data_IF_025028303447
#
_entry.id   IF_025028303447
#
_cell.length_a   1.000
_cell.length_b   1.000
_cell.length_c   1.000
_cell.angle_alpha   90.00
_cell.angle_beta   90.00
_cell.angle_gamma   90.00
#
_symmetry.space_group_name_H-M   'P 1'
#
loop_
_entity.id
_entity.type
_entity.pdbx_description
1 polymer ?
#
# COMPACT_ATOMS: atom_id res chain seq x y z
N UNK A 1 41.23 3.33 -0.51
CA UNK A 1 41.98 4.32 -0.07
C UNK A 1 43.82 3.42 -0.80
N UNK A 2 43.87 2.21 -1.21
CA UNK A 2 45.14 1.23 -1.40
C UNK A 2 45.29 1.45 -3.27
N UNK A 3 44.70 1.55 -3.91
CA UNK A 3 45.06 1.13 -5.23
C UNK A 3 45.42 2.99 -5.86
N UNK A 4 45.13 3.67 -5.38
CA UNK A 4 45.96 5.00 -6.20
C UNK A 4 47.14 5.39 -6.03
N UNK A 5 47.93 4.46 -4.61
CA UNK A 5 48.94 4.58 -4.17
C UNK A 5 49.99 3.30 -4.84
N UNK A 6 49.35 2.16 -5.03
CA UNK A 6 50.03 1.01 -6.23
C UNK A 6 49.77 1.96 -7.51
N UNK A 7 49.01 2.23 -8.08
CA UNK A 7 49.12 3.14 -9.58
C UNK A 7 50.04 4.33 -9.28
N UNK A 8 50.50 5.47 -8.16
CA UNK A 8 51.27 6.54 -8.37
C UNK A 8 52.86 5.34 -8.09
N UNK A 9 53.00 4.63 -7.20
CA UNK A 9 54.35 3.79 -7.05
C UNK A 9 55.19 2.97 -8.65
N UNK A 10 53.46 2.49 -9.22
CA UNK A 10 53.98 1.66 -10.56
C UNK A 10 54.30 2.60 -11.50
N UNK A 11 53.85 3.99 -11.66
CA UNK A 11 54.10 5.45 -12.36
C UNK A 11 55.37 6.00 -12.45
N UNK A 12 55.86 5.57 -11.13
CA UNK A 12 56.92 6.45 -10.06
C UNK A 12 58.18 5.82 -10.61
N UNK A 13 57.86 4.44 -10.63
CA UNK A 13 59.32 3.23 -10.86
C UNK A 13 59.43 3.33 -12.63
N UNK A 14 58.52 3.31 -13.04
CA UNK A 14 58.21 3.07 -14.91
C UNK A 14 59.13 4.45 -15.28
N UNK A 15 58.71 5.61 -14.51
CA UNK A 15 59.68 7.06 -14.90
C UNK A 15 60.83 7.16 -14.68
N UNK A 16 61.38 6.54 -13.18
CA UNK A 16 62.89 6.21 -12.91
C UNK A 16 63.59 5.58 -13.81
N UNK A 17 62.89 4.28 -13.98
CA UNK A 17 63.67 3.23 -15.37
C UNK A 17 64.19 4.01 -16.21
N UNK A 18 63.08 4.55 -17.05
CA UNK A 18 63.05 5.43 -17.80
C UNK A 18 64.40 6.59 -17.98
N UNK A 19 64.45 6.80 -16.80
CA UNK A 19 65.35 8.10 -16.74
C UNK A 19 66.78 7.37 -16.43
N UNK A 20 66.92 6.39 -15.59
CA UNK A 20 67.79 5.74 -15.85
C UNK A 20 68.31 4.72 -16.84
N UNK A 21 67.52 4.34 -17.60
CA UNK A 21 67.94 3.86 -18.83
C UNK A 21 68.46 4.95 -20.12
N UNK A 22 67.72 6.15 -19.66
CA UNK A 22 68.25 7.58 -20.53
C UNK A 22 69.89 8.17 -20.13
N UNK A 23 69.97 8.02 -19.09
CA UNK A 23 71.06 8.65 -18.51
C UNK A 23 71.71 7.53 -19.26
N UNK A 24 71.94 6.24 -18.81
CA UNK A 24 72.92 5.55 -19.26
C UNK A 24 73.18 5.41 -20.76
N UNK A 25 72.08 5.41 -21.45
CA UNK A 25 72.32 5.82 -22.70
C UNK A 25 72.98 6.93 -23.62
N UNK A 26 72.77 8.25 -22.53
CA UNK A 26 72.94 9.61 -22.72
C UNK A 26 74.93 9.47 -22.51
N UNK A 27 75.39 8.66 -22.12
CA UNK A 27 76.79 8.89 -21.53
C UNK A 27 77.59 7.81 -22.29
N UNK A 28 76.55 7.04 -22.50
CA UNK A 28 77.62 5.40 -22.87
C UNK A 28 77.24 5.75 -24.64
N UNK A 29 76.31 5.98 -25.60
CA UNK A 29 76.01 6.28 -26.88
C UNK A 29 77.36 6.91 -27.59
N UNK A 30 77.96 7.75 -27.05
CA UNK A 30 78.78 8.17 -28.09
C UNK A 30 80.42 7.79 -28.14
N UNK A 31 80.82 6.65 -27.24
CA UNK A 31 81.73 6.24 -27.23
C UNK A 31 81.66 4.30 -28.36
N UNK A 32 80.86 3.72 -28.23
CA UNK A 32 80.74 2.86 -28.40
C UNK A 32 80.24 1.68 -29.71
N UNK A 33 79.76 2.54 -30.70
CA UNK A 33 79.08 2.47 -31.50
C UNK A 33 77.92 1.37 -32.35
N UNK A 34 76.90 1.21 -30.55
CA UNK A 34 76.17 0.79 -30.89
C UNK A 34 74.75 1.34 -31.39
N UNK A 35 74.07 0.75 -32.56
CA UNK A 35 73.34 1.81 -33.16
C UNK A 35 72.07 1.89 -32.11
N UNK A 36 71.70 3.09 -32.05
CA UNK A 36 70.39 3.16 -31.62
C UNK A 36 68.98 2.79 -31.50
N UNK A 37 68.75 1.40 -30.26
CA UNK A 37 67.65 1.11 -30.63
C UNK A 37 66.22 2.18 -30.53
N UNK A 38 66.09 2.97 -31.38
CA UNK A 38 65.26 4.42 -31.42
C UNK A 38 63.72 3.21 -30.55
N UNK A 39 63.47 4.03 -29.32
CA UNK A 39 62.32 3.65 -28.38
C UNK A 39 61.01 4.66 -29.03
N UNK A 40 60.61 3.75 -30.12
CA UNK A 40 59.30 4.29 -30.98
C UNK A 40 58.39 3.18 -29.83
N UNK A 41 57.56 4.05 -28.79
CA UNK A 41 55.82 3.53 -28.34
C UNK A 41 56.18 1.59 -27.99
N UNK A 42 57.22 1.14 -27.39
CA UNK A 42 57.07 -0.14 -26.78
C UNK A 42 56.16 -0.44 -25.75
N UNK A 43 55.41 -1.20 -26.30
CA UNK A 43 54.16 -1.69 -25.13
C UNK A 43 55.49 -2.10 -24.02
N UNK A 44 54.67 -2.58 -23.06
CA UNK A 44 55.24 -3.50 -21.63
C UNK A 44 55.37 -4.77 -22.10
N UNK A 45 54.74 -5.64 -23.14
CA UNK A 45 54.79 -6.48 -23.56
C UNK A 45 56.22 -6.98 -24.64
N UNK A 46 56.96 -5.92 -24.74
CA UNK A 46 58.42 -5.75 -25.73
C UNK A 46 59.60 -5.25 -24.88
N UNK A 47 59.07 -5.25 -23.46
CA UNK A 47 60.84 -5.57 -22.49
C UNK A 47 61.29 -6.20 -22.64
N UNK A 48 60.50 -7.75 -22.60
CA UNK A 48 61.18 -9.72 -22.81
C UNK A 48 62.25 -9.44 -23.58
N UNK A 49 61.76 -8.89 -25.01
CA UNK A 49 62.78 -8.79 -26.19
C UNK A 49 63.80 -7.74 -26.57
N UNK A 50 63.68 -6.70 -25.58
CA UNK A 50 64.56 -5.43 -25.53
C UNK A 50 65.44 -6.16 -24.47
N UNK A 51 65.08 -6.76 -23.26
CA UNK A 51 66.32 -7.49 -22.46
C UNK A 51 67.00 -8.34 -23.01
N UNK A 52 66.45 -9.41 -24.43
CA UNK A 52 66.86 -10.49 -24.66
C UNK A 52 68.38 -9.31 -25.93
N UNK A 53 67.69 -8.76 -26.82
CA UNK A 53 68.48 -7.89 -27.24
C UNK A 53 69.90 -6.98 -26.51
N UNK A 54 69.38 -6.43 -25.35
CA UNK A 54 70.13 -5.92 -24.63
C UNK A 54 71.46 -7.23 -23.98
N UNK A 55 71.01 -8.08 -23.87
CA UNK A 55 71.92 -9.34 -23.29
C UNK A 55 72.86 -9.99 -23.99
N UNK A 56 72.11 -10.17 -25.36
CA UNK A 56 73.27 -10.49 -26.65
C UNK A 56 73.91 -9.11 -26.93
N UNK A 57 74.02 -7.92 -26.46
CA UNK A 57 75.00 -6.80 -26.58
C UNK A 57 75.98 -6.77 -25.74
N UNK A 58 75.37 -7.49 -24.91
CA UNK A 58 76.70 -7.56 -23.87
C UNK A 58 77.81 -9.08 -23.63
N UNK A 59 76.78 -9.73 -24.46
CA UNK A 59 77.43 -11.15 -24.46
C UNK A 59 78.64 -10.93 -25.69
N UNK A 60 77.85 -10.03 -26.76
CA UNK A 60 79.32 -9.51 -28.03
C UNK A 60 79.98 -8.45 -27.63
N UNK A 61 79.86 -8.02 -26.46
CA UNK A 61 80.80 -6.82 -26.60
C UNK A 61 82.12 -7.73 -25.49
N UNK A 62 81.41 -8.98 -24.51
CA UNK A 62 82.46 -9.42 -23.52
C UNK A 62 83.60 -10.47 -24.75
N UNK A 63 82.72 -10.93 -25.95
CA UNK A 63 83.95 -11.74 -27.03
C UNK A 63 84.54 -10.72 -28.05
N UNK A 64 83.83 -9.59 -27.88
CA UNK A 64 84.83 -8.50 -29.20
C UNK A 64 86.63 -8.48 -28.37
N UNK A 65 86.62 -8.80 -27.15
CA UNK A 65 88.18 -8.60 -26.58
C UNK A 65 88.17 -6.50 -26.49
N UNK A 66 87.00 -5.88 -26.43
CA UNK A 66 87.50 -3.78 -26.32
C UNK A 66 87.88 -4.15 -25.02
N UNK A 67 88.79 -3.17 -24.90
CA UNK A 67 89.26 -2.96 -23.12
C UNK A 67 87.86 -2.38 -22.19
N UNK A 68 86.97 -3.14 -21.59
CA UNK A 68 85.84 -2.65 -21.13
C UNK A 68 85.61 -3.63 -19.83
N UNK A 69 85.76 -3.30 -18.86
CA UNK A 69 85.05 -3.91 -18.16
C UNK A 69 85.32 -5.55 -17.45
N UNK A 70 85.74 -5.48 -15.90
CA UNK A 70 85.96 -6.94 -15.90
C UNK A 70 84.84 -8.34 -16.25
N UNK A 71 85.36 -8.97 -16.68
CA UNK A 71 84.28 -10.42 -17.07
C UNK A 71 83.41 -10.62 -15.56
N UNK A 72 83.78 -10.84 -14.47
CA UNK A 72 82.99 -10.93 -13.49
C UNK A 72 81.47 -10.04 -13.05
N UNK A 73 82.27 -8.42 -13.37
CA UNK A 73 80.96 -7.36 -13.59
C UNK A 73 79.86 -7.25 -14.49
N UNK A 74 80.23 -8.13 -15.45
CA UNK A 74 79.06 -8.37 -16.91
C UNK A 74 78.22 -9.92 -16.56
N UNK A 75 79.15 -10.87 -15.72
CA UNK A 75 78.05 -11.89 -15.29
C UNK A 75 77.24 -11.44 -14.02
N UNK A 76 77.82 -10.57 -13.29
CA UNK A 76 76.46 -10.43 -12.08
C UNK A 76 75.89 -8.90 -12.82
N UNK A 77 75.98 -8.44 -14.23
CA UNK A 77 74.98 -7.60 -14.17
C UNK A 77 73.87 -8.49 -15.15
N UNK A 78 74.17 -9.33 -16.01
CA UNK A 78 73.37 -10.60 -16.55
C UNK A 78 72.72 -11.38 -15.53
N UNK A 79 73.00 -11.82 -13.97
CA UNK A 79 72.20 -12.47 -13.41
C UNK A 79 71.16 -11.33 -12.80
N UNK A 80 71.68 -10.07 -12.85
CA UNK A 80 70.61 -8.88 -12.39
C UNK A 80 69.16 -8.60 -13.22
N UNK A 81 69.63 -8.67 -14.42
CA UNK A 81 68.86 -8.53 -15.44
C UNK A 81 68.04 -9.76 -15.25
N UNK A 82 68.73 -10.97 -15.33
CA UNK A 82 67.45 -12.48 -15.16
C UNK A 82 66.66 -12.24 -13.94
N UNK A 83 67.02 -11.69 -13.06
CA UNK A 83 66.44 -11.71 -11.57
C UNK A 83 65.36 -10.29 -11.90
N UNK A 84 65.08 -9.12 -12.89
CA UNK A 84 64.54 -8.28 -12.74
C UNK A 84 63.18 -8.63 -13.28
N UNK A 85 63.58 -9.55 -14.84
CA UNK A 85 62.77 -10.56 -16.01
C UNK A 85 61.84 -11.29 -15.04
N UNK A 86 62.73 -12.24 -14.46
CA UNK A 86 61.55 -12.97 -12.97
C UNK A 86 60.68 -11.75 -12.31
N UNK A 87 61.31 -11.22 -11.56
CA UNK A 87 60.53 -10.16 -10.90
C UNK A 87 59.47 -9.21 -11.60
N UNK A 88 59.72 -9.06 -12.78
CA UNK A 88 58.43 -8.47 -13.73
C UNK A 88 57.60 -9.65 -14.04
N UNK A 89 58.22 -10.63 -14.41
CA UNK A 89 56.86 -11.69 -14.81
C UNK A 89 56.04 -12.72 -13.62
N UNK A 90 56.89 -12.43 -12.35
CA UNK A 90 56.02 -12.66 -11.34
C UNK A 90 54.94 -11.41 -10.88
N UNK A 91 54.97 -10.16 -11.38
CA UNK A 91 54.54 -8.96 -10.99
C UNK A 91 53.34 -9.14 -11.66
N UNK A 92 53.62 -9.56 -13.08
CA UNK A 92 52.56 -10.01 -14.21
C UNK A 92 51.23 -10.75 -14.08
N UNK A 93 51.89 -12.11 -13.44
CA UNK A 93 51.36 -13.10 -13.04
C UNK A 93 50.24 -12.12 -11.54
N UNK A 94 51.01 -11.72 -10.76
CA UNK A 94 49.97 -11.54 -9.31
C UNK A 94 48.61 -10.41 -9.89
N UNK A 95 49.19 -9.40 -10.69
CA UNK A 95 48.13 -8.45 -11.55
C UNK A 95 47.10 -8.98 -12.16
N UNK A 96 47.97 -10.28 -12.89
CA UNK A 96 46.40 -11.30 -13.55
C UNK A 96 45.65 -11.69 -12.71
N UNK A 97 46.33 -12.87 -11.55
CA UNK A 97 45.87 -13.09 -10.44
C UNK A 97 44.35 -12.05 -10.13
N UNK A 98 45.22 -10.82 -9.41
CA UNK A 98 44.34 -9.82 -8.85
C UNK A 98 43.17 -9.54 -9.72
N UNK A 99 43.40 -9.17 -10.70
CA UNK A 99 42.47 -8.83 -12.04
C UNK A 99 40.98 -9.79 -11.84
N UNK A 100 41.71 -10.86 -11.80
CA UNK A 100 40.21 -12.26 -12.01
C UNK A 100 39.63 -12.47 -10.90
N UNK A 101 40.48 -12.22 -9.64
CA UNK A 101 39.70 -12.00 -8.30
C UNK A 101 38.88 -10.93 -7.89
N UNK A 102 38.79 -10.18 -8.36
CA UNK A 102 38.42 -8.73 -8.21
C UNK A 102 37.02 -8.81 -9.34
N UNK A 103 37.22 -9.64 -10.85
CA UNK A 103 36.35 -9.47 -11.46
C UNK A 103 35.01 -10.53 -10.58
N UNK A 104 35.65 -11.45 -10.06
CA UNK A 104 34.32 -12.39 -9.64
C UNK A 104 33.96 -12.16 -8.41
N UNK A 105 34.90 -11.23 -7.31
CA UNK A 105 34.19 -10.56 -6.36
C UNK A 105 33.37 -9.66 -6.90
N UNK A 106 33.27 -8.76 -7.71
CA UNK A 106 32.08 -7.93 -8.75
C UNK A 106 31.21 -8.67 -9.07
N UNK A 107 31.36 -9.64 -9.73
CA UNK A 107 30.21 -10.90 -10.42
C UNK A 107 29.29 -11.12 -9.08
N UNK A 108 29.81 -11.80 -8.08
CA UNK A 108 29.35 -12.29 -7.01
C UNK A 108 28.49 -11.03 -5.92
N UNK A 109 29.03 -10.25 -5.94
CA UNK A 109 28.36 -8.62 -5.03
C UNK A 109 27.32 -8.51 -6.15
N UNK A 110 27.52 -8.36 -7.46
CA UNK A 110 26.53 -8.02 -8.21
C UNK A 110 25.27 -8.93 -8.11
N UNK A 111 25.67 -10.04 -8.12
CA UNK A 111 24.62 -11.21 -8.06
C UNK A 111 23.89 -11.06 -6.97
N UNK A 112 24.23 -10.66 -5.78
CA UNK A 112 24.08 -10.95 -4.72
C UNK A 112 22.95 -9.66 -4.20
N UNK A 113 23.50 -8.38 -4.90
CA UNK A 113 22.32 -7.36 -4.15
C UNK A 113 21.06 -7.73 -5.39
N UNK A 114 21.57 -7.51 -6.37
CA UNK A 114 20.50 -8.54 -7.76
C UNK A 114 19.34 -9.09 -6.99
N UNK A 115 19.80 -10.40 -6.02
CA UNK A 115 18.96 -11.01 -5.32
C UNK A 115 18.42 -10.63 -4.24
N UNK A 116 18.69 -9.49 -3.62
CA UNK A 116 18.35 -8.56 -2.83
C UNK A 116 17.48 -7.44 -3.06
N UNK A 117 17.73 -7.00 -4.12
CA UNK A 117 16.75 -5.91 -5.02
C UNK A 117 15.32 -7.11 -5.35
N UNK A 118 15.59 -7.43 -5.92
CA UNK A 118 14.10 -8.81 -6.36
C UNK A 118 13.63 -9.42 -4.84
N UNK A 119 14.29 -9.55 -3.87
CA UNK A 119 13.41 -9.95 -2.73
C UNK A 119 12.65 -8.99 -1.95
N UNK A 120 12.90 -7.48 -1.94
CA UNK A 120 12.69 -6.56 -1.62
C UNK A 120 11.57 -6.25 -2.51
N UNK A 121 11.74 -6.19 -3.74
CA UNK A 121 10.71 -5.69 -4.54
C UNK A 121 8.91 -6.78 -4.48
N UNK A 122 9.67 -8.39 -4.34
CA UNK A 122 8.33 -9.43 -4.24
C UNK A 122 7.60 -9.12 -2.79
N UNK A 123 8.28 -8.18 -1.46
CA UNK A 123 7.90 -8.21 -0.28
C UNK A 123 7.18 -6.78 -0.14
N UNK A 124 7.56 -5.68 -1.06
CA UNK A 124 6.73 -4.64 -1.34
C UNK A 124 5.45 -4.71 -2.11
N UNK A 125 5.43 -5.51 -3.39
CA UNK A 125 4.32 -5.70 -4.17
C UNK A 125 3.34 -6.58 -3.35
N UNK A 126 3.94 -7.68 -1.93
CA UNK A 126 2.92 -8.58 -1.60
C UNK A 126 2.44 -7.62 -0.02
N UNK A 127 3.56 -6.33 0.43
CA UNK A 127 2.53 -5.62 1.11
C UNK A 127 1.40 -4.37 0.87
N UNK A 128 1.87 -4.20 -0.42
CA UNK A 128 1.09 -2.98 -1.35
C UNK A 128 -0.59 -3.96 -1.81
N UNK A 129 -0.38 -5.32 -2.33
CA UNK A 129 -1.43 -5.69 -1.90
C UNK A 129 -2.43 -5.54 -0.80
N UNK A 130 -2.10 -5.92 0.03
CA UNK A 130 -2.15 -6.49 1.54
C UNK A 130 -2.87 -5.32 2.06
N UNK A 131 -2.05 -4.16 2.23
CA UNK A 131 -2.68 -2.96 2.23
C UNK A 131 -3.83 -2.37 1.49
N UNK A 132 -3.99 -2.81 -0.34
CA UNK A 132 -4.73 -2.06 -0.71
C UNK A 132 -6.36 -3.21 -0.52
N UNK A 133 -5.97 -4.35 -0.34
CA UNK A 133 -7.21 -5.12 0.17
C UNK A 133 -7.94 -4.72 1.43
N UNK A 134 -6.94 -4.23 2.73
CA UNK A 134 -7.58 -3.43 3.79
C UNK A 134 -8.01 -1.99 4.02
N UNK A 135 -7.43 -1.10 2.70
CA UNK A 135 -8.12 -0.24 2.18
C UNK A 135 -9.05 -0.53 1.56
N UNK A 136 -9.76 -1.39 0.83
CA UNK A 136 -10.83 -1.85 0.12
C UNK A 136 -11.95 -2.33 0.96
N UNK A 137 -11.46 -3.12 2.21
CA UNK A 137 -12.13 -3.95 3.45
C UNK A 137 -13.06 -2.57 4.19
N UNK A 138 -12.05 -1.94 4.30
CA UNK A 138 -12.35 -0.36 5.39
C UNK A 138 -13.40 0.50 4.49
N UNK A 139 -12.97 0.42 3.14
CA UNK A 139 -13.93 1.60 2.42
C UNK A 139 -15.64 0.30 2.28
N UNK A 140 -15.73 -0.59 2.23
CA UNK A 140 -16.96 -1.24 1.77
C UNK A 140 -17.16 -1.03 3.22
N UNK A 141 -17.33 -1.23 4.54
CA UNK A 141 -17.52 -1.34 5.61
C UNK A 141 -18.04 0.12 6.10
N UNK A 142 -17.04 0.80 5.85
CA UNK A 142 -17.72 2.52 6.22
C UNK A 142 -19.06 3.05 4.76
N UNK A 143 -18.64 2.21 3.62
CA UNK A 143 -20.14 2.29 3.07
C UNK A 143 -21.63 1.80 3.52
N UNK A 144 -20.96 0.72 4.09
CA UNK A 144 -22.52 0.04 4.69
C UNK A 144 -22.59 1.12 5.78
N UNK A 145 -21.97 1.34 6.25
CA UNK A 145 -22.44 2.11 7.89
C UNK A 145 -22.89 4.05 7.51
N UNK A 146 -22.27 4.33 7.10
CA UNK A 146 -22.75 5.51 5.93
C UNK A 146 -24.25 5.66 5.46
N UNK A 147 -24.31 4.18 4.67
CA UNK A 147 -25.52 3.43 4.05
C UNK A 147 -26.78 3.51 5.38
N UNK A 148 -26.53 2.44 6.61
CA UNK A 148 -27.46 2.21 7.03
C UNK A 148 -27.57 3.80 7.76
N UNK A 149 -26.98 4.48 8.32
CA UNK A 149 -27.14 5.83 9.02
C UNK A 149 -28.16 6.65 7.55
N UNK A 150 -27.73 6.48 6.75
CA UNK A 150 -28.87 7.50 5.84
C UNK A 150 -30.10 6.76 5.79
N UNK A 151 -30.60 5.87 5.73
CA UNK A 151 -31.31 4.98 5.48
C UNK A 151 -32.32 5.32 6.71
N UNK A 152 -31.59 5.75 8.15
CA UNK A 152 -32.28 5.84 9.24
C UNK A 152 -32.94 7.54 9.41
N UNK A 153 -31.71 8.32 8.46
CA UNK A 153 -32.36 9.56 8.33
C UNK A 153 -33.19 9.72 7.56
N UNK A 154 -33.53 9.28 6.22
CA UNK A 154 -34.75 9.35 5.49
C UNK A 154 -35.83 9.02 6.22
N UNK A 155 -35.94 7.56 6.79
CA UNK A 155 -36.91 6.88 7.29
C UNK A 155 -37.75 7.71 8.75
N UNK A 156 -36.93 8.35 9.01
CA UNK A 156 -36.97 9.75 10.23
C UNK A 156 -37.94 10.63 9.37
N UNK A 157 -37.33 10.76 8.07
CA UNK A 157 -37.94 12.26 7.69
C UNK A 157 -39.10 12.10 7.00
N UNK A 158 -39.23 10.43 6.50
CA UNK A 158 -40.81 10.03 6.26
C UNK A 158 -41.81 10.64 7.14
N UNK A 159 -41.52 10.19 8.34
CA UNK A 159 -42.56 10.62 9.99
C UNK A 159 -42.52 12.11 10.14
N UNK A 160 -41.25 13.12 9.94
CA UNK A 160 -41.28 14.34 10.16
C UNK A 160 -42.05 14.76 9.28
N UNK A 161 -42.18 14.68 7.28
CA UNK A 161 -42.57 15.17 6.39
C UNK A 161 -44.43 14.73 6.62
N UNK A 162 -44.47 13.46 7.04
CA UNK A 162 -45.83 13.06 7.28
C UNK A 162 -47.20 14.00 8.23
N UNK A 163 -45.98 14.09 9.35
CA UNK A 163 -46.93 15.00 10.63
C UNK A 163 -46.71 16.76 9.82
N UNK A 164 -46.06 17.52 9.36
CA UNK A 164 -45.60 18.62 8.96
C UNK A 164 -46.30 18.57 7.57
N UNK A 165 -46.93 18.17 7.08
CA UNK A 165 -48.34 18.07 5.86
C UNK A 165 -49.24 18.11 6.74
N UNK A 166 -49.65 16.98 7.89
CA UNK A 166 -51.19 17.24 8.33
C UNK A 166 -51.10 18.25 9.16
N UNK A 167 -50.22 19.10 9.46
CA UNK A 167 -49.96 19.65 11.08
C UNK A 167 -50.06 21.40 10.51
N UNK A 168 -49.49 21.03 9.04
CA UNK A 168 -49.42 22.47 8.93
C UNK A 168 -47.85 23.13 9.19
N UNK A 169 -47.28 24.48 8.36
CA UNK A 169 -45.68 24.88 8.60
C UNK A 169 -45.71 25.51 10.21
N UNK A 170 -46.80 25.79 10.70
CA UNK A 170 -46.56 26.45 12.06
C UNK A 170 -46.37 25.44 12.96
N UNK A 171 -46.67 24.52 13.37
CA UNK A 171 -46.97 23.53 14.06
C UNK A 171 -45.51 22.72 14.34
N UNK A 172 -44.88 22.95 15.85
CA UNK A 172 -43.54 21.98 16.02
C UNK A 172 -44.06 20.99 15.70
N UNK A 173 -43.06 19.81 15.35
CA UNK A 173 -42.80 18.42 14.90
C UNK A 173 -43.74 17.79 16.39
N UNK A 174 -43.00 17.67 17.68
CA UNK A 174 -43.99 17.11 18.71
C UNK A 174 -45.33 17.73 19.35
N UNK A 175 -45.61 18.83 18.83
CA UNK A 175 -47.09 19.51 19.00
C UNK A 175 -48.04 18.72 17.68
N UNK A 176 -47.24 18.65 17.02
CA UNK A 176 -48.13 17.96 15.60
C UNK A 176 -48.26 16.48 15.67
N UNK A 177 -47.17 15.34 16.35
CA UNK A 177 -47.31 14.31 16.73
C UNK A 177 -48.24 13.90 17.78
N UNK A 178 -48.43 14.92 18.96
CA UNK A 178 -49.34 14.93 19.90
C UNK A 178 -50.52 15.09 19.06
N UNK A 179 -50.97 16.04 18.66
CA UNK A 179 -52.03 16.31 17.99
C UNK A 179 -52.83 15.03 17.00
N UNK A 180 -51.83 14.48 16.40
CA UNK A 180 -52.02 13.31 15.65
C UNK A 180 -52.57 12.25 16.36
N UNK A 181 -52.04 11.90 17.19
CA UNK A 181 -51.69 10.76 17.95
C UNK A 181 -53.29 11.14 18.72
N UNK A 182 -53.62 12.09 19.20
CA UNK A 182 -54.59 12.37 20.21
C UNK A 182 -55.91 12.33 19.11
N UNK A 183 -56.11 12.51 18.09
CA UNK A 183 -57.11 12.86 16.76
C UNK A 183 -57.43 11.42 16.14
N UNK A 184 -56.13 10.61 15.87
CA UNK A 184 -56.28 9.38 15.30
C UNK A 184 -55.48 8.13 15.82
N UNK A 185 -55.08 8.10 16.39
CA UNK A 185 -54.70 6.97 17.25
C UNK A 185 -55.05 6.88 18.69
N UNK A 186 -55.76 7.85 19.50
CA UNK A 186 -55.86 7.15 20.99
C UNK A 186 -57.65 7.76 20.94
N UNK A 187 -58.84 7.31 21.64
CA UNK A 187 -59.88 7.63 21.90
C UNK A 187 -59.42 7.75 23.56
N UNK A 188 -60.59 8.52 23.39
CA UNK A 188 -60.58 9.05 25.59
C UNK A 188 -62.37 8.94 25.59
N UNK A 189 -62.06 8.04 26.31
CA UNK A 189 -63.62 7.62 27.13
C UNK A 189 -63.89 8.91 27.61
N UNK A 190 -65.46 8.54 28.17
CA UNK A 190 -66.22 9.55 29.18
C UNK A 190 -65.50 9.84 30.64
N UNK A 191 -64.95 8.59 30.94
CA UNK A 191 -63.62 8.99 32.32
C UNK A 191 -62.35 9.47 31.85
N UNK A 192 -62.70 10.31 30.64
CA UNK A 192 -61.12 11.16 30.47
C UNK A 192 -60.16 9.40 30.44
N UNK A 193 -60.66 8.45 30.34
CA UNK A 193 -59.09 7.56 30.41
C UNK A 193 -58.96 7.12 27.97
N UNK A 194 -57.74 7.42 28.50
CA UNK A 194 -57.31 7.14 26.83
C UNK A 194 -56.82 5.48 26.60
N UNK A 195 -57.61 4.96 25.24
CA UNK A 195 -57.20 3.67 24.46
C UNK A 195 -57.12 3.62 23.44
N UNK A 196 -56.16 2.92 22.72
CA UNK A 196 -55.99 2.95 21.35
C UNK A 196 -57.01 2.90 20.13
N UNK A 197 -57.23 3.95 19.60
CA UNK A 197 -58.10 3.94 18.32
C UNK A 197 -58.55 2.77 17.51
N UNK A 198 -59.92 2.47 17.25
CA UNK A 198 -59.89 1.51 16.30
C UNK A 198 -58.91 1.20 15.22
N UNK A 199 -58.35 1.68 14.18
CA UNK A 199 -57.20 1.54 13.62
C UNK A 199 -56.30 0.75 14.11
N UNK A 200 -56.05 1.77 15.30
CA UNK A 200 -54.60 1.34 16.08
C UNK A 200 -54.72 -0.11 16.67
N UNK A 201 -55.65 -1.15 17.16
CA UNK A 201 -56.36 -1.90 17.04
C UNK A 201 -56.45 -3.21 16.00
N UNK A 202 -56.67 -2.51 15.22
CA UNK A 202 -56.68 -3.62 13.78
C UNK A 202 -55.66 -3.45 13.36
N UNK A 203 -54.47 -2.49 13.27
CA UNK A 203 -53.07 -2.42 12.73
C UNK A 203 -52.21 -3.56 13.46
N UNK A 204 -52.32 -3.29 14.90
CA UNK A 204 -52.05 -4.42 15.79
C UNK A 204 -52.31 -6.02 15.86
N UNK A 205 -53.63 -6.22 15.35
CA UNK A 205 -53.89 -7.55 15.32
C UNK A 205 -53.53 -8.05 13.86
N UNK A 206 -52.89 -7.04 12.87
CA UNK A 206 -52.19 -7.47 11.86
C UNK A 206 -50.78 -7.51 11.88
N UNK A 207 -50.17 -6.88 12.55
CA UNK A 207 -48.62 -6.60 12.66
C UNK A 207 -48.59 -8.25 13.98
N UNK A 208 -49.35 -8.57 14.57
CA UNK A 208 -49.02 -9.84 15.95
C UNK A 208 -48.98 -10.48 14.68
N UNK A 209 -49.35 -11.46 13.52
CA UNK A 209 -49.28 -12.24 12.97
C UNK A 209 -48.01 -12.63 12.66
N UNK A 210 -46.69 -11.69 12.55
CA UNK A 210 -45.62 -11.11 11.85
C UNK A 210 -44.66 -11.71 13.14
N UNK A 211 -44.91 -11.74 14.49
CA UNK A 211 -44.49 -12.43 15.71
C UNK A 211 -44.27 -10.95 16.43
N UNK A 212 -44.87 -9.63 16.44
CA UNK A 212 -45.17 -8.83 17.44
C UNK A 212 -45.64 -8.62 18.47
N UNK A 213 -45.20 -8.14 19.53
CA UNK A 213 -46.13 -8.52 21.37
C UNK A 213 -47.15 -8.14 21.42
N UNK A 214 -47.53 -6.90 20.70
CA UNK A 214 -48.56 -5.94 20.55
C UNK A 214 -49.47 -5.65 22.14
N UNK A 215 -48.11 -4.39 22.94
CA UNK A 215 -49.09 -4.48 24.32
C UNK A 215 -49.42 -3.50 24.46
N UNK A 216 -50.80 -3.26 24.21
CA UNK A 216 -51.95 -2.40 24.08
C UNK A 216 -51.51 -1.14 24.79
N UNK A 217 -51.54 -1.09 26.22
CA UNK A 217 -50.86 -0.16 27.25
C UNK A 217 -49.70 0.46 27.23
N UNK A 218 -48.64 -0.29 26.86
CA UNK A 218 -47.62 0.25 26.82
C UNK A 218 -47.14 0.71 25.20
N UNK A 219 -48.00 0.58 23.97
CA UNK A 219 -47.83 1.56 22.92
C UNK A 219 -48.44 2.98 23.04
N UNK A 220 -49.49 3.12 23.74
CA UNK A 220 -49.98 4.53 24.13
C UNK A 220 -49.19 5.40 24.76
N UNK A 221 -48.11 4.57 25.48
CA UNK A 221 -46.60 5.45 26.61
C UNK A 221 -45.99 6.05 25.43
N UNK A 222 -45.80 4.29 24.63
CA UNK A 222 -44.81 4.73 23.64
C UNK A 222 -44.92 5.97 22.24
N UNK A 223 -46.02 6.00 22.02
CA UNK A 223 -46.74 7.04 21.18
C UNK A 223 -46.79 8.59 21.49
N UNK A 224 -47.02 8.64 23.03
CA UNK A 224 -46.70 9.69 23.69
C UNK A 224 -44.90 10.09 23.33
N UNK A 225 -44.20 9.41 23.47
CA UNK A 225 -42.73 9.93 23.53
C UNK A 225 -42.16 9.70 21.98
N UNK A 226 -43.11 9.19 20.95
CA UNK A 226 -42.96 9.32 19.48
C UNK A 226 -41.93 9.98 19.17
N UNK A 227 -41.93 11.51 19.37
CA UNK A 227 -41.34 12.40 19.37
C UNK A 227 -39.32 12.46 19.43
N UNK A 228 -39.67 11.94 20.70
CA UNK A 228 -38.18 11.37 21.18
C UNK A 228 -37.58 10.61 20.30
N UNK A 229 -38.05 9.04 20.42
CA UNK A 229 -38.41 7.86 19.57
C UNK A 229 -37.82 7.85 18.85
N UNK A 230 -38.34 8.54 17.61
CA UNK A 230 -38.17 8.72 16.13
C UNK A 230 -36.73 9.67 15.67
N UNK A 231 -36.49 10.36 16.87
CA UNK A 231 -35.64 11.16 17.12
C UNK A 231 -34.00 10.21 17.15
N UNK A 232 -34.05 9.07 17.95
CA UNK A 232 -33.09 8.40 18.01
C UNK A 232 -33.06 7.72 16.77
N UNK A 233 -31.59 6.81 16.33
CA UNK A 233 -31.56 6.31 15.49
C UNK A 233 -31.96 4.82 16.10
N UNK A 234 -32.26 4.08 14.77
CA UNK A 234 -32.89 2.52 14.66
C UNK A 234 -31.75 2.00 15.29
N UNK A 235 -31.53 1.28 16.13
CA UNK A 235 -30.89 0.33 16.68
C UNK A 235 -30.20 -0.69 15.90
N UNK A 236 -29.63 -1.03 14.78
CA UNK A 236 -29.08 -2.48 14.40
C UNK A 236 -30.27 -2.72 13.20
N UNK A 237 -30.06 -2.21 12.14
CA UNK A 237 -30.92 -2.49 10.92
C UNK A 237 -29.81 -4.02 10.03
N UNK A 238 -30.22 -5.22 10.13
CA UNK A 238 -29.49 -5.64 8.91
C UNK A 238 -30.80 -5.69 7.88
N UNK A 239 -30.12 -4.80 6.93
CA UNK A 239 -30.59 -4.06 5.58
C UNK A 239 -30.69 -5.74 4.97
N UNK A 240 -32.48 -6.15 4.85
CA UNK A 240 -32.87 -7.07 3.67
C UNK A 240 -32.73 -6.52 2.76
N UNK A 241 -32.95 -7.43 1.43
CA UNK A 241 -32.40 -7.40 0.14
C UNK A 241 -33.54 -6.12 -0.51
N UNK A 242 -34.56 -6.30 0.19
CA UNK A 242 -35.56 -5.59 -0.62
C UNK A 242 -35.69 -4.22 -0.88
N UNK A 243 -36.18 -3.33 -2.15
CA UNK A 243 -36.47 -1.87 -1.93
C UNK A 243 -37.76 -1.03 -1.23
N UNK A 244 -37.40 -0.70 -0.45
CA UNK A 244 -38.16 0.30 0.71
C UNK A 244 -37.30 1.14 1.84
N UNK A 245 -38.72 1.98 2.05
CA UNK A 245 -38.05 2.50 3.93
C UNK A 245 -38.29 1.43 4.51
N UNK A 246 -37.79 1.42 5.71
CA UNK A 246 -37.63 0.83 7.01
C UNK A 246 -37.74 1.14 8.68
N UNK A 247 -39.05 0.91 9.01
CA UNK A 247 -39.10 1.30 10.55
C UNK A 247 -39.40 0.31 11.57
N UNK A 248 -39.36 0.90 12.32
CA UNK A 248 -39.22 -0.44 13.90
C UNK A 248 -38.35 -0.33 14.64
N UNK A 249 -38.08 -1.64 15.15
CA UNK A 249 -37.29 -1.67 16.60
C UNK A 249 -37.95 -2.57 17.19
N UNK A 250 -37.79 -2.43 18.93
CA UNK A 250 -38.05 -3.56 19.92
C UNK A 250 -40.14 -3.08 19.80
N UNK A 251 -40.72 -4.10 20.34
CA UNK A 251 -42.76 -3.78 20.97
C UNK A 251 -41.94 -3.17 22.44
N UNK A 252 -42.86 -2.10 22.35
CA UNK A 252 -44.00 -1.55 21.57
C UNK A 252 -43.98 -0.48 20.30
N UNK A 253 -42.43 -0.53 20.32
CA UNK A 253 -42.23 1.00 19.42
C UNK A 253 -42.79 0.77 17.78
N UNK A 254 -42.08 -0.54 17.51
CA UNK A 254 -42.35 -0.65 15.85
C UNK A 254 -44.08 -0.71 15.88
N UNK A 255 -44.72 -1.00 16.68
CA UNK A 255 -46.20 -1.19 16.24
C UNK A 255 -46.82 0.13 16.27
N UNK A 256 -46.34 0.76 17.43
CA UNK A 256 -46.43 2.19 17.19
C UNK A 256 -46.43 3.14 16.08
N UNK A 257 -44.93 2.66 15.66
CA UNK A 257 -44.88 3.75 14.19
C UNK A 257 -45.53 2.67 13.41
N UNK A 258 -45.88 1.56 13.39
CA UNK A 258 -46.79 0.81 12.30
C UNK A 258 -48.37 2.01 11.90
N UNK A 259 -48.99 2.40 13.72
CA UNK A 259 -49.93 2.62 13.45
C UNK A 259 -50.15 4.18 12.99
N UNK A 260 -49.32 4.84 13.64
CA UNK A 260 -48.88 6.14 12.94
C UNK A 260 -48.51 5.59 10.67
N UNK A 261 -47.58 5.55 10.57
CA UNK A 261 -47.25 5.04 9.19
C UNK A 261 -48.31 4.33 8.49
N UNK A 262 -49.58 3.47 8.67
CA UNK A 262 -50.80 3.50 8.01
C UNK A 262 -51.40 4.26 8.23
N UNK A 263 -51.84 5.11 9.43
CA UNK A 263 -52.36 6.25 9.07
C UNK A 263 -52.30 7.56 8.53
N UNK A 264 -50.84 7.74 7.89
CA UNK A 264 -50.43 8.34 7.48
C UNK A 264 -50.77 8.36 6.07
N UNK A 265 -50.29 7.15 5.71
CA UNK A 265 -50.26 6.89 4.28
C UNK A 265 -51.93 6.87 3.63
N UNK A 266 -53.15 5.89 4.44
CA UNK A 266 -54.34 6.19 4.53
C UNK A 266 -54.83 7.90 3.83
N UNK A 267 -54.49 8.58 4.93
CA UNK A 267 -54.70 9.82 5.22
C UNK A 267 -54.01 10.83 3.45
N UNK A 268 -52.86 10.16 3.11
CA UNK A 268 -52.33 10.43 1.70
C UNK A 268 -51.06 11.52 2.44
N UNK A 269 -50.79 11.41 3.31
CA UNK A 269 -49.55 12.61 4.26
C UNK A 269 -48.69 11.99 3.50
N UNK A 270 -48.28 11.17 3.64
CA UNK A 270 -46.91 10.10 2.78
C UNK A 270 -47.31 8.88 1.74
N UNK A 271 -46.11 8.95 0.64
CA UNK A 271 -46.56 8.15 -0.36
C UNK A 271 -47.04 6.67 -0.25
N UNK A 272 -47.66 6.31 -0.96
CA UNK A 272 -47.97 5.04 -0.85
C UNK A 272 -47.17 3.93 -2.18
N UNK A 273 -46.28 4.81 -3.38
CA UNK A 273 -45.72 4.11 -4.15
C UNK A 273 -44.65 3.46 -3.17
N UNK A 274 -44.07 3.51 -2.44
CA UNK A 274 -42.90 3.20 -1.85
C UNK A 274 -43.34 2.28 -0.93
N UNK A 275 -43.11 0.78 -0.58
CA UNK A 275 -43.50 0.30 0.70
C UNK A 275 -42.34 0.33 1.71
N UNK A 276 -42.96 0.49 2.98
CA UNK A 276 -42.22 0.80 4.07
C UNK A 276 -42.44 -0.59 5.37
N UNK A 277 -41.25 -1.20 4.84
CA UNK A 277 -40.88 -2.47 5.32
C UNK A 277 -40.54 -2.79 7.44
N UNK A 278 -41.55 -2.80 8.10
CA UNK A 278 -41.69 -2.90 9.38
C UNK A 278 -40.81 -3.72 9.87
N UNK A 279 -39.52 -3.55 10.64
CA UNK A 279 -38.23 -4.07 11.80
C UNK A 279 -38.64 -4.59 12.78
N UNK A 280 -38.30 -5.99 13.34
CA UNK A 280 -38.32 -6.23 14.80
C UNK A 280 -36.97 -5.94 15.25
N UNK A 281 -37.13 -6.42 16.54
CA UNK A 281 -35.88 -5.67 17.34
C UNK A 281 -34.12 -6.49 17.01
N UNK A 282 -34.64 -7.27 16.24
CA UNK A 282 -33.14 -8.33 15.46
C UNK A 282 -32.94 -7.73 14.28
N UNK A 283 -33.35 -6.35 14.01
CA UNK A 283 -33.15 -6.04 12.63
C UNK A 283 -34.03 -6.31 11.31
N UNK A 284 -34.75 -7.59 11.78
CA UNK A 284 -35.20 -8.37 10.41
C UNK A 284 -36.15 -7.36 9.77
N UNK A 285 -36.72 -7.63 8.69
CA UNK A 285 -37.78 -6.98 8.39
C UNK A 285 -38.98 -8.38 8.23
N UNK A 286 -40.27 -7.97 8.49
CA UNK A 286 -41.17 -8.69 8.72
C UNK A 286 -42.33 -8.76 7.96
N UNK A 287 -43.02 -7.91 8.32
CA UNK A 287 -43.94 -7.06 7.44
C UNK A 287 -43.81 -5.59 6.09
N UNK A 288 -44.91 -5.37 5.53
CA UNK A 288 -44.87 -4.44 4.75
C UNK A 288 -46.06 -3.42 4.89
N UNK A 289 -45.74 -1.89 5.21
CA UNK A 289 -47.27 -1.17 5.45
C UNK A 289 -47.45 -0.84 3.98
N UNK A 290 -48.62 -0.81 3.24
CA UNK A 290 -48.62 -0.15 1.81
C UNK A 290 -50.00 0.22 1.53
N UNK A 291 -49.85 1.19 1.84
CA UNK A 291 -51.71 2.25 1.59
C UNK A 291 -52.29 2.00 2.68
N UNK A 292 -51.57 2.06 3.68
CA UNK A 292 -52.15 2.01 5.19
C UNK A 292 -52.86 0.71 5.33
N UNK A 293 -51.99 -0.63 4.77
CA UNK A 293 -52.66 -1.63 5.45
C UNK A 293 -50.99 -2.84 5.56
N UNK A 294 -51.65 -3.34 6.51
CA UNK A 294 -49.96 -4.73 7.30
C UNK A 294 -49.94 -5.53 5.71
N UNK A 295 -49.18 -5.71 5.32
CA UNK A 295 -49.11 -6.63 3.93
C UNK A 295 -47.78 -8.01 4.47
N UNK A 296 -47.60 -9.16 3.68
CA UNK A 296 -46.07 -9.84 3.85
C UNK A 296 -45.14 -9.21 3.15
N UNK A 297 -44.05 -9.45 3.50
CA UNK A 297 -42.76 -8.75 2.35
C UNK A 297 -42.90 -9.59 0.87
N UNK A 298 -43.00 -8.98 -0.01
CA UNK A 298 -43.10 -9.61 -1.32
C UNK A 298 -41.27 -10.10 -1.58
N UNK A 299 -41.63 -11.41 -1.60
CA UNK A 299 -39.99 -11.73 -1.99
C UNK A 299 -39.24 -11.26 -3.62
#
# INVERSE_FOLDING_TARGET
GNSDTVVAMIVGARWLLGLLLWVFWAEEGSSYGLRPLRLRGGSVASLPHMYELRKQSFKTAAESGQKTSDPKQIKLLCSLFDAEVEYAARLEADMKELKSRVETDMKELKSDKEKQIRFMKQQSKALIRSLNQQLADAKEAKLIQDSLQRTVLNNRAMIEIGIARYAGANITLTAGIQKFVKQYLSEEDRSGKRSLSRHCIEVCNAVQQYGFACLYQSMLKEMADLPHEISKPLHHMSVASASGYYVGGSSPLAESLACVLTKLQSLGHITNEVPIHLVDASGKAKCSLVEGKVLPIAN
#
